data_IF_729335178496
#
_entry.id   IF_729335178496
#
_cell.length_a   1.000
_cell.length_b   1.000
_cell.length_c   1.000
_cell.angle_alpha   90.00
_cell.angle_beta   90.00
_cell.angle_gamma   90.00
#
_symmetry.space_group_name_H-M   'P 1'
#
loop_
_entity.id
_entity.type
_entity.pdbx_description
1 polymer ?
#
# COMPACT_ATOMS: atom_id res chain seq x y z
N UNK A 1 9.50 17.19 19.88
CA UNK A 1 7.79 18.16 19.32
C UNK A 1 7.79 17.45 18.02
N UNK A 2 6.24 17.01 18.29
CA UNK A 2 5.51 16.44 17.54
C UNK A 2 5.14 17.52 15.85
N UNK A 3 5.85 17.12 15.06
CA UNK A 3 5.57 17.58 13.76
C UNK A 3 3.77 17.06 13.44
N UNK A 4 3.10 18.28 13.89
CA UNK A 4 1.56 18.71 13.34
C UNK A 4 1.74 18.52 12.03
N UNK A 5 1.57 17.59 11.20
CA UNK A 5 1.62 17.87 10.29
C UNK A 5 0.99 16.52 9.11
N UNK A 6 -0.40 17.42 8.50
CA UNK A 6 -1.22 16.39 8.38
C UNK A 6 -1.14 16.23 6.72
N UNK A 7 -1.18 14.76 6.33
CA UNK A 7 -1.08 14.10 5.30
C UNK A 7 -2.11 15.17 3.96
N UNK A 8 -1.47 15.63 3.10
CA UNK A 8 -2.46 16.75 2.25
C UNK A 8 -2.59 15.87 1.03
N UNK A 9 -1.67 15.41 0.05
CA UNK A 9 -2.06 14.27 -0.92
C UNK A 9 -0.38 13.14 -1.14
N UNK A 10 -1.02 12.42 -1.57
CA UNK A 10 -0.46 11.23 -1.77
C UNK A 10 -0.56 10.81 -2.81
N UNK A 11 0.64 9.98 -3.47
CA UNK A 11 0.82 8.93 -4.84
C UNK A 11 1.52 7.69 -4.11
N UNK A 12 0.95 6.50 -4.34
CA UNK A 12 1.80 5.17 -4.39
C UNK A 12 1.78 4.63 -5.77
N UNK A 13 2.66 4.08 -5.82
CA UNK A 13 2.93 2.67 -7.41
C UNK A 13 3.62 1.18 -6.06
N UNK A 14 2.55 0.27 -6.65
CA UNK A 14 2.70 -1.81 -5.97
C UNK A 14 3.73 -2.33 -7.14
N UNK A 15 4.58 -2.58 -6.73
CA UNK A 15 5.30 -3.71 -7.59
C UNK A 15 5.70 -5.28 -7.46
N UNK A 16 4.82 -5.93 -8.09
CA UNK A 16 5.63 -7.57 -8.02
C UNK A 16 7.06 -7.66 -7.64
N UNK A 17 7.29 -8.07 -6.30
CA UNK A 17 8.46 -8.45 -5.37
C UNK A 17 9.20 -7.38 -4.88
N UNK A 18 10.20 -7.59 -5.22
CA UNK A 18 11.34 -6.45 -4.72
C UNK A 18 11.53 -5.35 -5.56
N UNK A 19 10.90 -5.12 -6.65
CA UNK A 19 11.30 -4.09 -7.55
C UNK A 19 10.70 -2.79 -7.32
N UNK A 20 10.96 -1.39 -7.83
CA UNK A 20 11.14 -0.16 -7.68
C UNK A 20 11.00 0.71 -8.73
N UNK A 21 10.81 0.11 -9.39
CA UNK A 21 10.98 0.71 -10.85
C UNK A 21 9.97 -0.13 -12.18
N UNK A 22 9.97 0.39 -13.04
CA UNK A 22 9.68 -0.51 -14.24
C UNK A 22 7.56 0.29 -14.24
N UNK A 23 7.22 -0.54 -14.73
CA UNK A 23 5.27 -0.55 -14.60
C UNK A 23 4.79 -1.69 -13.33
N UNK A 24 4.40 -0.58 -12.81
CA UNK A 24 3.19 -1.32 -11.34
C UNK A 24 2.49 -1.65 -12.00
N UNK A 25 2.04 -2.72 -11.39
CA UNK A 25 0.80 -3.28 -11.36
C UNK A 25 -0.24 -2.90 -10.46
N UNK A 26 -0.53 -1.61 -9.71
CA UNK A 26 -1.51 -0.93 -9.62
C UNK A 26 -0.61 0.49 -9.36
N UNK A 27 -1.60 1.88 -9.39
CA UNK A 27 -1.04 3.07 -8.64
C UNK A 27 -2.35 3.23 -8.05
N UNK A 28 -2.01 4.40 -7.43
CA UNK A 28 -3.42 5.02 -6.81
C UNK A 28 -2.66 6.67 -6.46
N UNK A 29 -3.85 7.40 -6.30
CA UNK A 29 -3.55 8.73 -5.31
C UNK A 29 -4.69 9.43 -4.94
N UNK A 30 -4.73 10.01 -3.54
CA UNK A 30 -5.48 10.94 -2.89
C UNK A 30 -5.10 11.90 -2.06
N UNK A 31 -5.57 12.66 -1.54
CA UNK A 31 -6.32 13.86 -0.35
C UNK A 31 -6.46 13.54 0.41
N UNK A 32 -5.56 14.27 1.81
CA UNK A 32 -6.32 14.17 2.79
C UNK A 32 -6.63 12.79 3.90
N UNK A 33 -7.78 12.54 4.14
CA UNK A 33 -8.82 11.04 4.68
C UNK A 33 -8.81 9.59 3.43
N UNK A 34 -8.41 10.06 2.33
CA UNK A 34 -8.91 9.37 0.67
C UNK A 34 -7.79 8.19 1.19
N UNK A 35 -6.61 8.00 2.18
CA UNK A 35 -6.25 6.72 2.53
C UNK A 35 -6.13 5.69 2.78
N UNK A 36 -7.54 5.98 3.83
CA UNK A 36 -8.63 5.24 4.25
C UNK A 36 -9.44 4.60 3.15
N UNK A 37 -9.39 4.67 2.44
CA UNK A 37 -10.16 3.85 1.02
C UNK A 37 -9.05 2.76 0.65
N UNK A 38 -7.59 3.00 0.44
CA UNK A 38 -6.42 2.44 0.37
C UNK A 38 -6.17 1.76 1.32
N UNK A 39 -6.69 1.37 2.31
CA UNK A 39 -6.18 -0.04 3.98
C UNK A 39 -5.89 -1.06 3.11
N UNK A 40 -6.66 -1.59 1.94
CA UNK A 40 -6.98 -2.54 1.34
C UNK A 40 -6.77 -2.64 -0.10
N UNK A 41 -5.76 -3.30 -0.76
CA UNK A 41 -6.34 -3.29 -2.50
C UNK A 41 -6.21 -4.76 -3.03
N UNK A 42 -6.80 -4.50 -3.84
CA UNK A 42 -7.67 -6.00 -4.86
C UNK A 42 -6.37 -6.42 -6.13
N UNK A 43 -6.00 -6.70 -6.10
CA UNK A 43 -5.58 -7.11 -7.24
C UNK A 43 -5.88 -8.74 -7.84
N UNK A 44 -5.37 -8.80 -9.68
CA UNK A 44 -5.63 -10.33 -10.37
C UNK A 44 -4.39 -11.32 -9.32
N UNK A 45 -5.41 -12.68 -9.42
CA UNK A 45 -4.45 -13.29 -8.95
C UNK A 45 -4.31 -14.39 -9.30
N UNK A 46 -3.72 -15.39 -9.50
CA UNK A 46 -3.17 -17.26 -9.98
C UNK A 46 -4.82 -17.28 -10.62
N UNK A 47 -6.07 -17.70 -9.49
CA UNK A 47 -7.18 -18.19 -9.74
C UNK A 47 -8.20 -17.29 -8.81
N UNK A 48 -7.95 -15.79 -9.02
CA UNK A 48 -9.08 -14.98 -8.51
C UNK A 48 -7.91 -13.64 -8.37
N UNK A 49 -8.36 -13.29 -7.25
CA UNK A 49 -7.85 -11.88 -6.64
C UNK A 49 -7.27 -12.18 -5.44
N UNK A 50 -5.55 -11.25 -5.44
CA UNK A 50 -4.73 -11.20 -4.02
C UNK A 50 -5.14 -9.76 -3.65
N UNK A 51 -5.20 -9.94 -2.43
CA UNK A 51 -5.18 -9.02 -1.40
C UNK A 51 -4.53 -8.21 -0.57
N UNK A 52 -4.15 -7.14 -0.76
CA UNK A 52 -3.55 -6.42 0.12
C UNK A 52 -3.72 -5.79 1.01
N UNK A 53 -2.74 -6.08 1.87
CA UNK A 53 -3.30 -5.14 3.72
C UNK A 53 -2.16 -3.80 3.48
N UNK A 54 -2.06 -2.95 3.34
CA UNK A 54 -1.47 -1.58 3.96
C UNK A 54 -2.09 -0.91 4.98
N UNK A 55 -2.51 -1.50 6.00
CA UNK A 55 -2.25 -0.65 7.53
C UNK A 55 -1.17 -0.70 7.84
N UNK A 56 -0.18 -1.58 7.99
CA UNK A 56 1.15 -1.44 8.77
C UNK A 56 1.92 -0.45 7.24
N UNK A 57 1.68 -0.20 6.38
CA UNK A 57 1.94 0.86 5.29
C UNK A 57 1.82 2.57 5.75
N UNK A 58 0.59 2.20 6.33
CA UNK A 58 -0.20 3.91 6.71
C UNK A 58 0.03 3.73 8.44
N UNK A 59 0.33 2.94 8.72
CA UNK A 59 0.92 2.52 9.99
C UNK A 59 2.44 3.74 9.90
N UNK A 60 3.32 3.40 9.47
CA UNK A 60 4.46 3.85 8.92
C UNK A 60 4.42 5.49 8.61
N UNK A 61 3.57 5.31 7.12
CA UNK A 61 3.74 6.86 6.72
C UNK A 61 3.25 8.04 8.32
N UNK A 62 2.45 7.38 8.55
CA UNK A 62 1.51 8.51 9.86
C UNK A 62 2.89 8.87 11.16
N UNK A 63 3.98 7.79 11.30
CA UNK A 63 4.47 7.58 12.14
C UNK A 63 5.74 8.31 12.16
N UNK A 64 6.34 8.32 11.16
CA UNK A 64 7.34 9.01 10.69
C UNK A 64 7.32 10.31 9.41
N UNK A 65 6.16 10.41 9.22
CA UNK A 65 5.73 11.76 8.20
C UNK A 65 7.17 11.89 7.17
N UNK A 66 7.44 10.85 6.70
CA UNK A 66 8.45 10.83 5.26
C UNK A 66 7.52 11.61 4.02
N UNK A 67 8.42 12.30 3.25
CA UNK A 67 8.28 12.09 2.10
C UNK A 67 7.82 11.50 1.16
N UNK A 68 9.34 10.26 1.35
CA UNK A 68 9.03 9.07 0.50
C UNK A 68 9.32 8.00 1.16
N UNK A 69 8.47 6.66 1.05
CA UNK A 69 8.20 5.41 2.06
C UNK A 69 8.36 4.69 0.94
N UNK A 70 9.27 3.41 1.33
CA UNK A 70 9.18 1.77 0.39
C UNK A 70 8.94 1.39 1.66
N UNK A 71 8.01 0.11 1.30
CA UNK A 71 7.71 -0.98 2.08
C UNK A 71 7.40 -1.93 1.14
N UNK A 72 7.68 -3.41 2.00
CA UNK A 72 6.74 -4.74 1.82
C UNK A 72 6.01 -5.03 1.60
N UNK A 73 4.84 -5.29 0.84
CA UNK A 73 3.79 -6.17 1.17
C UNK A 73 3.76 -7.30 0.84
N UNK A 74 2.90 -7.98 1.42
CA UNK A 74 2.51 -9.43 1.41
C UNK A 74 0.84 -9.40 1.11
N UNK A 75 0.83 -10.21 -0.52
CA UNK A 75 -0.51 -10.27 -0.95
C UNK A 75 -1.27 -11.85 -0.48
N UNK A 76 -2.34 -11.85 -0.67
CA UNK A 76 -2.47 -13.08 0.26
C UNK A 76 -3.93 -13.44 -1.12
N UNK A 77 -3.93 -14.64 -1.41
CA UNK A 77 -4.83 -14.99 -2.32
C UNK A 77 -5.35 -16.77 -1.84
N UNK A 78 -6.59 -17.12 -1.93
CA UNK A 78 -7.36 -18.46 -1.03
C UNK A 78 -7.60 -19.31 -2.42
N UNK A 79 -6.75 -20.44 -2.45
CA UNK A 79 -7.53 -21.19 -3.91
C UNK A 79 -8.40 -22.48 -2.72
N UNK A 80 -9.29 -22.63 -3.09
CA UNK A 80 -9.92 -23.65 -2.90
C UNK A 80 -9.96 -24.76 -3.79
N UNK A 81 -10.03 -25.90 -3.88
CA UNK A 81 -9.80 -27.15 -4.75
C UNK A 81 -9.87 -28.35 -3.77
N UNK A 82 -11.06 -29.33 -4.34
CA UNK A 82 -11.75 -30.61 -3.66
C UNK A 82 -12.04 -30.65 -2.23
N UNK A 83 -11.95 -29.78 -1.79
CA UNK A 83 -12.12 -29.82 -0.30
C UNK A 83 -10.73 -29.32 0.50
N UNK A 84 -9.64 -28.79 -0.18
CA UNK A 84 -8.80 -28.54 0.09
C UNK A 84 -9.05 -26.69 0.25
N UNK A 85 -8.47 -25.81 1.14
CA UNK A 85 -7.87 -24.56 0.96
C UNK A 85 -6.87 -24.49 1.25
N UNK A 86 -6.01 -23.83 0.15
CA UNK A 86 -4.57 -22.92 0.38
C UNK A 86 -4.87 -21.54 0.16
N UNK A 87 -3.24 -20.91 0.83
CA UNK A 87 -3.21 -19.53 0.91
C UNK A 87 -2.16 -19.29 0.03
N UNK A 88 -2.16 -18.74 -0.96
CA UNK A 88 -0.64 -18.72 -1.69
C UNK A 88 -0.55 -16.73 -0.81
N UNK A 89 0.97 -16.85 -0.87
CA UNK A 89 1.80 -15.42 -0.76
C UNK A 89 2.26 -15.14 -1.52
N UNK A 90 2.21 -13.43 -1.68
CA UNK A 90 3.23 -13.09 -2.97
C UNK A 90 4.01 -12.16 -2.14
N UNK A 91 5.06 -11.58 -2.70
CA UNK A 91 5.72 -10.48 -1.89
C UNK A 91 5.71 -9.40 -3.06
N UNK A 92 4.93 -7.61 -2.68
CA UNK A 92 4.86 -7.09 -3.46
C UNK A 92 5.97 -5.63 -2.53
N UNK A 93 6.34 -4.30 -3.49
CA UNK A 93 7.00 -3.40 -2.92
C UNK A 93 6.02 -2.42 -3.15
N UNK A 94 5.71 -1.17 -2.19
CA UNK A 94 5.41 -0.01 -2.11
C UNK A 94 6.13 0.91 -2.22
N UNK A 95 5.94 1.79 -3.40
CA UNK A 95 6.57 3.59 -3.18
C UNK A 95 5.74 4.37 -3.28
N UNK A 96 5.81 5.01 -2.24
CA UNK A 96 4.76 6.23 -2.30
C UNK A 96 5.61 7.45 -1.91
N UNK A 97 4.99 8.86 -2.46
CA UNK A 97 5.76 9.44 -2.66
C UNK A 97 4.37 10.62 -1.49
N UNK A 98 4.74 11.50 -0.76
CA UNK A 98 4.27 12.19 0.04
C UNK A 98 4.14 13.49 0.45
N UNK A 99 3.11 14.11 0.58
CA UNK A 99 3.02 15.68 0.80
C UNK A 99 2.28 15.93 1.79
N UNK A 100 2.75 16.61 3.19
CA UNK A 100 2.13 17.23 4.00
C UNK A 100 2.19 18.49 4.09
N UNK A 101 0.98 19.14 4.90
CA UNK A 101 1.16 20.82 5.01
C UNK A 101 0.80 20.68 6.94
N UNK A 102 1.39 22.22 6.88
CA UNK A 102 1.30 22.23 8.97
C UNK A 102 -0.07 22.70 9.02
N UNK A 103 -0.27 22.18 10.34
CA UNK A 103 -1.82 22.80 10.51
C UNK A 103 -1.35 24.09 11.20
N UNK A 104 -0.63 25.32 11.19
CA UNK A 104 -0.35 26.77 11.84
C UNK A 104 0.14 27.33 10.14
N UNK A 105 -0.61 27.06 9.24
CA UNK A 105 -0.50 28.35 7.92
C UNK A 105 -2.15 28.02 7.68
#
# INVERSE_FOLDING_TARGET
>A
MKNNKTLDHFKARIFTGSRTTGEPETDFSGNGEQWQDYRTIKLPGFDGSQTLNLDDFWLEVFTHQGSKVTAQLTGLETISKYSNTQQLKELFTIVASLTYIREDE
#
